data_IF_070132433156
#
_entry.id   IF_070132433156
#
_cell.length_a   1.000
_cell.length_b   1.000
_cell.length_c   1.000
_cell.angle_alpha   90.00
_cell.angle_beta   90.00
_cell.angle_gamma   90.00
#
_symmetry.space_group_name_H-M   'P 1'
#
loop_
_entity.id
_entity.type
_entity.pdbx_description
1 polymer ?
#
# COMPACT_ATOMS: atom_id res chain seq x y z
N UNK A 1 14.72 -30.07 -1.35
CA UNK A 1 14.05 -29.54 -2.03
C UNK A 1 13.81 -27.65 -1.86
N UNK A 2 14.03 -27.05 -2.75
CA UNK A 2 14.20 -25.86 -1.90
C UNK A 2 13.65 -25.18 -1.66
N UNK A 3 13.56 -23.79 -0.91
CA UNK A 3 12.80 -23.13 -0.11
C UNK A 3 11.48 -22.86 -0.90
N UNK A 4 9.72 -23.15 -0.25
CA UNK A 4 8.65 -22.61 -1.26
C UNK A 4 8.02 -21.68 -0.52
N UNK A 5 6.74 -21.40 -0.93
CA UNK A 5 5.83 -20.49 -0.50
C UNK A 5 4.94 -20.33 -1.01
N UNK A 6 3.61 -19.90 -0.14
CA UNK A 6 2.08 -20.45 -0.77
C UNK A 6 1.80 -19.14 -1.36
N UNK A 7 0.80 -19.43 -2.38
CA UNK A 7 0.47 -18.28 -3.34
C UNK A 7 -1.25 -18.76 -3.41
N UNK A 8 -1.80 -17.71 -3.45
CA UNK A 8 -2.98 -17.67 -3.30
C UNK A 8 -3.86 -17.17 -4.83
N UNK A 9 -4.65 -18.03 -5.63
CA UNK A 9 -5.60 -17.87 -6.70
C UNK A 9 -6.70 -17.47 -6.08
N UNK A 10 -6.95 -15.59 -6.19
CA UNK A 10 -8.19 -15.16 -5.83
C UNK A 10 -9.48 -15.79 -6.56
N UNK A 11 -9.18 -16.30 -7.80
CA UNK A 11 -10.27 -16.38 -8.66
C UNK A 11 -11.15 -17.82 -8.00
N UNK A 12 -10.11 -18.47 -7.75
CA UNK A 12 -10.57 -19.81 -7.43
C UNK A 12 -11.26 -19.91 -5.57
N UNK A 13 -10.50 -18.69 -5.46
CA UNK A 13 -10.98 -18.68 -3.67
C UNK A 13 -12.26 -18.59 -3.36
N UNK A 14 -12.94 -19.66 -2.66
CA UNK A 14 -14.46 -19.68 -2.18
C UNK A 14 -14.52 -19.25 -1.12
N UNK A 15 -13.64 -18.55 -0.19
CA UNK A 15 -13.72 -17.83 1.06
C UNK A 15 -14.36 -18.77 2.14
N UNK A 16 -13.54 -19.71 1.94
CA UNK A 16 -14.22 -21.00 3.81
C UNK A 16 -12.79 -20.35 4.61
N UNK A 17 -12.47 -20.30 4.03
CA UNK A 17 -11.25 -19.04 5.06
C UNK A 17 -10.19 -20.55 6.25
N UNK A 18 -10.59 -21.50 5.80
CA UNK A 18 -9.68 -22.57 6.58
C UNK A 18 -8.30 -22.43 6.37
N UNK A 19 -7.30 -21.65 5.35
CA UNK A 19 -6.31 -21.47 5.30
C UNK A 19 -5.61 -20.66 5.92
N UNK A 20 -6.35 -19.83 7.11
CA UNK A 20 -6.32 -18.79 7.83
C UNK A 20 -5.92 -19.51 9.11
N UNK A 21 -7.07 -20.42 9.25
CA UNK A 21 -6.99 -21.27 10.37
C UNK A 21 -5.67 -22.49 10.77
N UNK A 22 -5.12 -22.35 9.89
CA UNK A 22 -4.46 -23.69 9.75
C UNK A 22 -2.27 -23.00 9.34
N UNK A 23 -2.71 -21.79 9.43
CA UNK A 23 -1.64 -21.29 9.39
C UNK A 23 -1.06 -21.14 9.91
N UNK A 24 0.18 -21.35 10.47
CA UNK A 24 1.19 -21.53 11.73
C UNK A 24 1.49 -20.12 11.98
N UNK A 25 1.83 -19.21 11.34
CA UNK A 25 2.28 -18.04 11.51
C UNK A 25 1.48 -16.98 10.31
N UNK A 26 0.09 -17.49 10.24
CA UNK A 26 -0.68 -15.85 9.92
C UNK A 26 -0.23 -15.38 8.70
N UNK A 27 0.42 -16.21 7.71
CA UNK A 27 1.02 -15.75 6.24
C UNK A 27 -0.19 -15.86 5.62
N UNK A 28 -1.33 -16.57 6.02
CA UNK A 28 -2.26 -16.58 4.64
C UNK A 28 -3.70 -15.49 5.58
N UNK A 29 -3.11 -14.99 6.37
CA UNK A 29 -4.63 -13.82 7.03
C UNK A 29 -4.26 -12.48 6.28
N UNK A 30 -4.70 -12.23 5.44
CA UNK A 30 -3.95 -11.27 4.84
C UNK A 30 -5.70 -10.38 4.20
N UNK A 31 -6.00 -9.30 4.63
CA UNK A 31 -7.02 -8.53 4.26
C UNK A 31 -7.43 -8.33 2.53
N UNK A 32 -6.13 -8.19 1.78
CA UNK A 32 -6.06 -8.29 0.23
C UNK A 32 -6.39 -9.18 -0.20
N UNK A 33 -6.00 -10.54 0.34
CA UNK A 33 -6.14 -11.69 0.01
C UNK A 33 -5.10 -12.16 -0.81
N UNK A 34 -3.64 -11.55 -0.51
CA UNK A 34 -2.59 -12.06 -1.04
C UNK A 34 -1.57 -12.67 0.11
N UNK A 35 -1.10 -13.91 0.00
CA UNK A 35 -0.25 -14.43 0.70
C UNK A 35 1.08 -13.85 1.46
N UNK A 36 1.43 -13.70 2.49
CA UNK A 36 2.69 -12.67 2.98
C UNK A 36 3.76 -13.82 2.90
N UNK A 37 4.43 -13.25 2.04
CA UNK A 37 5.64 -14.75 1.73
C UNK A 37 6.92 -14.36 2.53
N UNK A 38 6.87 -13.24 3.06
CA UNK A 38 7.90 -12.89 4.52
C UNK A 38 7.55 -13.48 5.55
N UNK A 39 6.14 -13.76 5.78
CA UNK A 39 5.63 -14.62 7.38
C UNK A 39 5.60 -16.06 6.71
N UNK A 40 5.13 -16.45 5.41
CA UNK A 40 5.38 -18.11 4.92
C UNK A 40 6.50 -19.27 5.28
N UNK A 41 6.28 -19.88 6.33
CA UNK A 41 8.01 -21.18 6.02
C UNK A 41 7.81 -21.98 5.26
N UNK A 42 6.70 -21.84 4.42
CA UNK A 42 6.50 -23.10 3.30
C UNK A 42 6.15 -24.44 3.26
N UNK A 43 5.54 -24.64 4.66
CA UNK A 43 5.04 -25.84 5.63
C UNK A 43 3.88 -26.55 4.46
N UNK A 44 2.85 -25.74 3.77
CA UNK A 44 2.18 -26.44 2.79
C UNK A 44 0.49 -26.62 3.53
N UNK A 45 0.51 -25.99 4.81
CA UNK A 45 -0.84 -26.30 5.67
C UNK A 45 -2.25 -26.12 5.21
N UNK A 46 -1.81 -24.67 4.78
CA UNK A 46 -2.83 -23.82 3.79
C UNK A 46 -3.50 -24.27 2.55
N UNK A 47 -2.15 -24.65 1.38
CA UNK A 47 -2.86 -25.46 0.23
C UNK A 47 -3.70 -27.21 0.75
N UNK A 48 -2.98 -27.53 1.60
CA UNK A 48 -3.49 -28.68 1.68
C UNK A 48 -5.00 -28.49 2.30
N UNK A 49 -5.27 -27.91 3.63
CA UNK A 49 -6.61 -27.35 3.60
C UNK A 49 -7.84 -26.45 2.59
N UNK A 50 -6.81 -25.94 1.85
CA UNK A 50 -8.05 -25.61 0.82
C UNK A 50 -8.83 -26.28 0.15
N UNK A 51 -10.25 -26.31 0.43
CA UNK A 51 -10.93 -26.86 -0.07
C UNK A 51 -11.19 -26.69 -1.84
N UNK A 52 -11.17 -25.58 -2.60
CA UNK A 52 -11.07 -25.05 -3.88
C UNK A 52 -9.81 -25.45 -4.21
N UNK A 53 -9.01 -25.30 -3.73
CA UNK A 53 -7.30 -25.29 -4.43
C UNK A 53 -7.04 -24.61 -4.65
N UNK A 54 -7.51 -23.09 -4.17
CA UNK A 54 -6.79 -22.15 -4.20
C UNK A 54 -5.63 -21.62 -4.26
N UNK A 55 -5.15 -22.20 -3.48
CA UNK A 55 -3.64 -22.43 -2.68
C UNK A 55 -2.76 -23.19 -3.22
N UNK A 56 -1.65 -22.80 -3.84
CA UNK A 56 -0.24 -23.31 -4.06
C UNK A 56 1.31 -23.02 -3.61
N UNK A 57 1.63 -24.49 -3.57
CA UNK A 57 3.33 -23.96 -3.18
C UNK A 57 4.43 -23.95 -3.98
N UNK A 58 4.54 -22.84 -4.66
CA UNK A 58 5.92 -22.31 -5.73
C UNK A 58 7.29 -22.70 -4.37
N UNK A 59 8.26 -22.68 -5.26
CA UNK A 59 9.40 -22.26 -4.87
C UNK A 59 10.34 -21.14 -5.24
N UNK A 60 10.94 -20.43 -3.97
CA UNK A 60 11.58 -19.06 -4.17
C UNK A 60 12.55 -19.01 -5.33
N UNK A 61 12.92 -20.11 -5.37
CA UNK A 61 13.69 -20.39 -6.86
C UNK A 61 13.63 -21.06 -7.77
N UNK A 62 12.87 -20.83 -8.63
CA UNK A 62 12.58 -21.88 -9.76
C UNK A 62 13.49 -22.67 -10.22
N UNK A 63 13.01 -23.61 -10.60
CA UNK A 63 14.71 -24.62 -11.07
C UNK A 63 14.79 -24.10 -12.30
N UNK A 64 15.84 -24.21 -13.11
CA UNK A 64 16.12 -23.83 -14.47
C UNK A 64 15.22 -24.53 -15.19
N UNK A 65 14.69 -24.04 -16.54
CA UNK A 65 13.74 -24.91 -17.64
C UNK A 65 14.56 -26.42 -17.65
N UNK A 66 13.89 -27.14 -17.89
CA UNK A 66 14.46 -28.41 -18.06
C UNK A 66 14.32 -28.41 -19.31
N UNK A 67 15.84 -28.84 -20.12
CA UNK A 67 15.67 -29.19 -21.96
C UNK A 67 14.76 -30.18 -21.93
N UNK A 68 13.92 -30.30 -23.05
CA UNK A 68 13.12 -30.57 -23.79
C UNK A 68 14.07 -31.42 -25.10
N UNK A 69 13.58 -32.86 -25.62
CA UNK A 69 14.22 -33.34 -26.63
C UNK A 69 13.86 -32.76 -27.72
N UNK A 70 14.78 -32.93 -28.54
CA UNK A 70 15.00 -32.36 -30.34
C UNK A 70 13.04 -32.65 -31.03
N UNK A 71 12.76 -33.71 -30.66
CA UNK A 71 11.87 -34.38 -31.06
C UNK A 71 10.44 -33.73 -30.40
N UNK A 72 10.77 -33.20 -29.03
CA UNK A 72 9.46 -32.88 -28.35
C UNK A 72 9.18 -31.19 -28.68
N UNK A 73 10.45 -30.55 -28.75
CA UNK A 73 10.36 -29.45 -29.08
C UNK A 73 9.81 -29.13 -30.64
N UNK A 74 10.13 -30.18 -31.61
CA UNK A 74 9.54 -30.44 -33.12
C UNK A 74 7.92 -30.69 -33.04
N UNK A 75 8.11 -31.34 -32.66
CA UNK A 75 6.37 -31.73 -32.12
C UNK A 75 5.86 -30.20 -31.61
N UNK A 76 5.91 -29.37 -30.49
CA UNK A 76 5.48 -28.19 -30.28
C UNK A 76 5.72 -27.13 -31.37
N UNK A 77 6.87 -27.11 -31.92
CA UNK A 77 6.79 -26.37 -33.26
C UNK A 77 5.68 -26.53 -34.19
N UNK A 78 5.43 -27.77 -34.47
CA UNK A 78 4.63 -28.58 -35.30
C UNK A 78 2.92 -27.61 -34.80
N UNK A 79 3.09 -27.64 -33.95
CA UNK A 79 1.58 -27.94 -33.09
C UNK A 79 1.21 -26.08 -33.05
N UNK A 80 2.33 -25.36 -32.68
CA UNK A 80 2.65 -24.06 -32.86
C UNK A 80 1.74 -23.15 -34.13
N UNK A 81 2.64 -24.20 -34.76
CA UNK A 81 2.59 -23.36 -36.93
C UNK A 81 1.06 -23.65 -37.18
N UNK A 82 -0.04 -24.68 -36.44
CA UNK A 82 -1.26 -25.36 -36.65
C UNK A 82 -2.28 -24.09 -36.20
N UNK A 83 -1.66 -23.54 -34.51
CA UNK A 83 -2.68 -22.69 -33.97
C UNK A 83 -2.36 -21.57 -34.22
N UNK A 84 -1.39 -21.44 -34.66
CA UNK A 84 -1.21 -19.75 -35.60
C UNK A 84 -1.74 -19.90 -37.03
N UNK A 85 -1.94 -21.10 -37.84
CA UNK A 85 -3.26 -20.85 -39.09
C UNK A 85 -4.26 -20.77 -38.45
N UNK A 86 -4.79 -21.46 -37.76
CA UNK A 86 -6.19 -21.60 -37.28
C UNK A 86 -6.34 -20.13 -36.70
N UNK A 87 -5.46 -19.55 -36.00
CA UNK A 87 -6.08 -18.07 -35.61
C UNK A 87 -6.23 -17.09 -37.11
N UNK A 88 -5.38 -17.19 -37.51
CA UNK A 88 -5.68 -16.30 -38.48
C UNK A 88 -6.08 -16.38 -39.87
N UNK A 89 -6.67 -17.74 -39.71
CA UNK A 89 -8.36 -18.20 -40.75
C UNK A 89 -9.66 -17.53 -39.57
N UNK A 90 -9.71 -17.88 -38.32
CA UNK A 90 -10.13 -17.03 -37.08
C UNK A 90 -10.96 -15.78 -37.20
N UNK A 91 -9.29 -15.11 -37.56
CA UNK A 91 -9.38 -13.19 -37.53
C UNK A 91 -10.14 -12.86 -38.26
N UNK A 92 -10.08 -13.34 -40.12
CA UNK A 92 -10.85 -13.28 -41.29
C UNK A 92 -11.99 -13.03 -41.17
N UNK A 93 -12.98 -13.95 -40.06
CA UNK A 93 -14.36 -14.44 -40.20
C UNK A 93 -14.70 -13.52 -38.89
N UNK A 94 -16.15 -12.94 -39.14
CA UNK A 94 -17.07 -12.52 -38.44
C UNK A 94 -18.00 -13.36 -37.24
N UNK A 95 -17.76 -13.08 -36.01
CA UNK A 95 -18.86 -13.63 -35.36
C UNK A 95 -18.52 -13.94 -33.81
N UNK A 96 -19.22 -14.04 -32.65
CA UNK A 96 -18.79 -14.44 -31.57
C UNK A 96 -17.70 -16.00 -31.33
N UNK A 97 -17.87 -16.74 -32.62
CA UNK A 97 -17.28 -17.84 -32.19
C UNK A 97 -16.10 -18.10 -33.10
N UNK A 98 -15.63 -17.15 -33.67
CA UNK A 98 -14.76 -17.08 -34.86
C UNK A 98 -13.85 -16.21 -33.64
N UNK A 99 -14.12 -15.10 -33.00
CA UNK A 99 -13.78 -14.27 -31.70
C UNK A 99 -12.95 -15.07 -31.03
N UNK A 100 -14.01 -15.88 -30.81
CA UNK A 100 -13.65 -17.09 -29.30
C UNK A 100 -12.33 -17.64 -29.80
N UNK A 101 -12.65 -18.82 -31.15
CA UNK A 101 -11.49 -19.06 -31.48
C UNK A 101 -9.76 -18.83 -31.80
N UNK A 102 -9.77 -17.24 -32.30
CA UNK A 102 -9.18 -16.72 -32.52
C UNK A 102 -7.81 -16.03 -31.30
N UNK A 103 -8.99 -16.55 -30.51
CA UNK A 103 -8.45 -15.90 -28.84
C UNK A 103 -7.78 -16.78 -28.32
N UNK A 104 -8.57 -18.36 -28.51
CA UNK A 104 -8.28 -19.57 -27.91
C UNK A 104 -6.62 -19.79 -28.38
N UNK A 105 -6.82 -20.32 -29.84
CA UNK A 105 -5.64 -20.50 -30.67
C UNK A 105 -4.57 -19.56 -30.22
N UNK A 106 -4.45 -18.29 -30.07
CA UNK A 106 -3.97 -17.61 -29.70
C UNK A 106 -2.82 -17.94 -28.05
N UNK A 107 -3.49 -17.88 -27.21
CA UNK A 107 -3.81 -18.31 -25.98
C UNK A 107 -2.42 -20.02 -25.84
N UNK A 108 -3.03 -20.88 -27.08
CA UNK A 108 -2.50 -22.00 -27.03
C UNK A 108 -1.05 -21.48 -27.22
N UNK A 109 -0.71 -21.04 -28.63
CA UNK A 109 0.07 -20.79 -28.89
C UNK A 109 1.14 -20.18 -28.21
N UNK A 110 1.18 -18.86 -27.62
CA UNK A 110 1.85 -18.42 -26.21
C UNK A 110 2.47 -19.53 -25.39
N UNK A 111 1.42 -20.38 -24.83
CA UNK A 111 1.47 -21.43 -24.25
C UNK A 111 2.47 -22.68 -24.86
N UNK A 112 2.31 -22.82 -26.12
CA UNK A 112 3.04 -23.94 -26.65
C UNK A 112 4.63 -23.55 -26.51
N UNK A 113 4.29 -22.09 -27.44
CA UNK A 113 6.14 -21.66 -27.30
C UNK A 113 6.44 -21.63 -25.85
N UNK A 114 6.15 -21.01 -24.51
CA UNK A 114 6.42 -21.11 -23.61
C UNK A 114 7.33 -22.28 -22.82
N UNK A 115 6.17 -23.52 -23.44
CA UNK A 115 7.02 -24.99 -22.76
C UNK A 115 7.95 -25.13 -24.22
N UNK A 116 7.93 -24.84 -25.18
CA UNK A 116 8.82 -25.02 -26.40
C UNK A 116 10.63 -24.65 -25.81
N UNK A 117 10.32 -23.62 -24.73
CA UNK A 117 11.26 -22.70 -24.20
C UNK A 117 11.93 -21.59 -24.73
N UNK A 118 10.89 -20.90 -25.28
CA UNK A 118 11.01 -19.24 -26.10
C UNK A 118 11.11 -18.22 -25.38
N UNK A 119 10.18 -18.28 -24.40
CA UNK A 119 9.82 -16.79 -23.39
C UNK A 119 9.16 -17.55 -22.11
N UNK A 120 10.13 -17.61 -21.03
CA UNK A 120 9.46 -17.28 -19.50
C UNK A 120 9.98 -15.81 -19.28
N UNK A 121 9.34 -15.37 -18.49
CA UNK A 121 9.60 -13.96 -17.72
C UNK A 121 10.35 -14.02 -16.97
N UNK A 122 10.71 -14.90 -16.18
CA UNK A 122 12.26 -15.01 -15.50
C UNK A 122 13.12 -16.06 -15.74
N UNK A 123 13.51 -16.53 -16.94
CA UNK A 123 14.25 -17.33 -17.63
C UNK A 123 15.77 -16.60 -17.50
N UNK A 124 16.22 -17.18 -17.98
CA UNK A 124 18.09 -16.36 -18.61
C UNK A 124 17.91 -16.00 -20.00
N UNK A 125 16.88 -16.82 -21.01
CA UNK A 125 16.61 -16.83 -22.24
C UNK A 125 15.55 -15.10 -22.19
N UNK A 126 14.56 -14.69 -21.11
CA UNK A 126 14.67 -13.51 -20.96
C UNK A 126 15.24 -12.49 -21.08
N UNK A 127 16.20 -12.48 -19.54
CA UNK A 127 17.22 -11.79 -19.39
C UNK A 127 18.10 -11.18 -21.13
N UNK A 128 18.90 -12.53 -21.59
CA UNK A 128 19.50 -12.68 -23.32
C UNK A 128 18.83 -11.64 -23.87
N UNK A 129 17.08 -12.14 -24.09
CA UNK A 129 16.58 -10.99 -24.77
C UNK A 129 16.58 -9.78 -24.51
N UNK A 130 16.25 -9.38 -23.00
CA UNK A 130 16.20 -7.96 -23.15
C UNK A 130 17.51 -7.68 -23.04
N UNK A 131 18.81 -8.12 -23.09
CA UNK A 131 19.93 -7.39 -23.32
C UNK A 131 20.41 -7.25 -24.68
N UNK A 132 19.57 -8.21 -25.43
CA UNK A 132 20.24 -8.17 -26.95
C UNK A 132 19.78 -6.66 -27.81
N UNK A 133 18.00 -6.51 -26.68
CA UNK A 133 17.39 -5.41 -27.43
C UNK A 133 18.70 -4.25 -27.12
N UNK A 134 19.41 -4.08 -25.79
CA UNK A 134 19.45 -3.54 -25.65
C UNK A 134 21.30 -2.90 -26.20
N UNK A 135 21.68 -3.90 -26.68
CA UNK A 135 22.84 -3.68 -27.84
C UNK A 135 22.45 -3.82 -29.64
N UNK A 136 21.37 -3.98 -29.45
CA UNK A 136 20.52 -3.32 -31.64
C UNK A 136 20.25 -2.09 -31.15
N UNK A 137 21.03 -1.29 -32.21
CA UNK A 137 20.44 -0.37 -32.68
C UNK A 137 18.96 -0.33 -33.32
N UNK A 138 17.85 0.26 -32.54
CA UNK A 138 16.71 0.10 -32.42
C UNK A 138 16.34 1.24 -33.00
N UNK A 139 14.81 1.45 -33.24
CA UNK A 139 14.62 2.61 -33.78
C UNK A 139 14.46 3.83 -32.29
N UNK A 140 14.39 4.95 -32.99
CA UNK A 140 14.66 6.24 -32.22
C UNK A 140 13.89 6.26 -31.07
N UNK A 141 12.85 5.77 -31.43
CA UNK A 141 11.33 6.08 -30.32
C UNK A 141 11.37 4.82 -29.15
N UNK A 142 12.54 3.54 -29.32
CA UNK A 142 12.23 2.46 -28.92
C UNK A 142 12.81 2.92 -27.19
N UNK A 143 12.15 2.34 -26.12
CA UNK A 143 11.79 2.41 -24.98
C UNK A 143 12.99 1.84 -23.73
N UNK A 144 14.59 2.21 -24.37
CA UNK A 144 15.76 1.80 -23.81
C UNK A 144 15.80 1.67 -22.23
N UNK A 145 15.03 2.66 -21.11
CA UNK A 145 15.17 3.02 -20.37
C UNK A 145 13.92 2.06 -19.34
N UNK A 146 13.02 1.83 -20.25
CA UNK A 146 12.30 0.90 -19.84
C UNK A 146 13.08 -0.92 -19.38
N UNK A 147 13.93 -0.73 -20.94
CA UNK A 147 14.06 -2.43 -20.97
C UNK A 147 15.40 -2.16 -19.91
N UNK A 148 16.20 -1.39 -19.28
CA UNK A 148 17.14 -1.16 -18.24
C UNK A 148 16.31 -1.27 -16.81
N UNK A 149 14.85 -1.07 -16.44
CA UNK A 149 14.50 -1.22 -15.24
C UNK A 149 13.80 -2.25 -15.47
N UNK A 150 13.23 -3.37 -16.46
CA UNK A 150 13.42 -4.47 -16.45
C UNK A 150 13.94 -5.64 -16.02
N UNK A 151 15.08 -5.07 -16.56
CA UNK A 151 16.48 -5.90 -16.15
C UNK A 151 17.25 -5.87 -14.64
N UNK A 152 17.00 -4.27 -13.96
CA UNK A 152 17.30 -4.64 -12.86
C UNK A 152 16.27 -4.80 -11.74
N UNK A 153 15.10 -4.93 -11.81
CA UNK A 153 13.81 -5.07 -11.06
C UNK A 153 13.77 -6.69 -10.91
N UNK A 154 14.09 -7.31 -12.98
CA UNK A 154 14.36 -8.99 -12.63
C UNK A 154 15.31 -9.54 -12.23
N UNK A 155 16.48 -9.39 -12.23
CA UNK A 155 17.82 -9.80 -12.16
C UNK A 155 19.20 -9.18 -10.94
N UNK A 156 18.56 -7.97 -10.37
CA UNK A 156 19.47 -7.46 -9.98
C UNK A 156 18.87 -7.42 -8.27
N UNK A 157 19.05 -7.85 -7.42
CA UNK A 157 18.36 -8.88 -6.58
C UNK A 157 19.15 -8.16 -5.10
N UNK A 158 20.95 -8.06 -5.29
CA UNK A 158 21.63 -7.26 -4.48
C UNK A 158 21.68 -5.53 -3.93
N UNK A 159 20.88 -4.60 -5.03
CA UNK A 159 20.93 -3.55 -5.18
C UNK A 159 19.65 -3.11 -4.16
N UNK A 160 18.78 -3.92 -3.69
CA UNK A 160 17.70 -3.53 -2.72
C UNK A 160 18.13 -3.48 -1.11
N UNK A 161 19.82 -3.73 -0.97
CA UNK A 161 20.30 -3.81 0.35
C UNK A 161 21.33 -2.17 0.61
N UNK A 162 21.31 -1.40 -1.00
CA UNK A 162 22.47 -0.90 -0.75
C UNK A 162 21.83 0.71 -0.43
N UNK A 163 20.81 0.64 -0.70
CA UNK A 163 20.07 2.73 -0.29
C UNK A 163 19.53 2.76 0.88
N UNK A 164 19.92 1.70 1.86
CA UNK A 164 19.54 1.78 3.48
C UNK A 164 20.82 3.01 4.06
N UNK A 165 20.64 4.70 4.01
CA UNK A 165 20.90 5.39 4.87
C UNK A 165 20.12 5.57 6.02
N UNK A 166 21.27 5.23 7.41
CA UNK A 166 21.03 5.13 8.37
C UNK A 166 19.77 6.70 8.45
N UNK A 167 18.71 6.68 9.51
CA UNK A 167 17.69 8.22 9.47
C UNK A 167 17.97 8.11 10.77
N UNK A 168 17.89 9.20 11.56
CA UNK A 168 17.93 9.89 13.09
C UNK A 168 16.91 10.85 13.06
N UNK A 169 16.24 10.92 14.16
CA UNK A 169 15.27 11.68 15.07
C UNK A 169 15.63 12.10 15.92
N UNK A 170 15.19 13.67 16.05
CA UNK A 170 15.88 14.01 17.11
C UNK A 170 14.07 14.21 17.77
N UNK A 171 14.59 13.84 19.02
CA UNK A 171 13.65 13.76 19.99
C UNK A 171 13.14 15.16 20.60
N UNK A 172 13.26 16.13 20.40
CA UNK A 172 13.23 17.83 20.73
C UNK A 172 12.27 18.43 20.03
N UNK A 173 12.23 18.00 18.30
CA UNK A 173 11.52 19.12 17.49
C UNK A 173 11.87 18.21 16.54
N UNK A 174 11.95 17.10 16.39
CA UNK A 174 11.46 15.64 14.67
C UNK A 174 12.38 15.30 13.73
N UNK A 175 12.80 16.78 13.94
CA UNK A 175 14.01 16.61 12.60
C UNK A 175 14.56 15.26 12.62
N UNK A 176 14.43 15.06 11.03
CA UNK A 176 15.28 13.83 10.34
C UNK A 176 16.54 14.03 10.24
N UNK A 177 17.81 13.55 10.30
CA UNK A 177 18.85 13.68 9.99
C UNK A 177 19.05 12.10 8.74
N UNK A 178 19.33 12.00 7.29
CA UNK A 178 20.47 10.93 7.20
C UNK A 178 21.49 11.27 6.62
N UNK A 179 22.14 10.00 7.47
CA UNK A 179 23.44 9.73 7.30
C UNK A 179 24.17 9.76 8.84
N UNK A 180 25.25 9.60 8.76
CA UNK A 180 26.20 9.13 9.77
C UNK A 180 26.39 11.00 11.25
N UNK A 181 26.14 10.51 12.35
CA UNK A 181 26.09 12.07 13.37
C UNK A 181 27.29 11.78 14.02
N UNK A 182 27.85 12.74 13.94
CA UNK A 182 29.26 13.14 14.50
C UNK A 182 29.01 13.47 15.61
N UNK A 183 29.84 12.92 16.76
CA UNK A 183 29.76 13.91 18.05
C UNK A 183 29.56 15.47 18.71
N UNK A 184 30.26 16.24 17.19
CA UNK A 184 29.88 17.44 17.25
C UNK A 184 28.59 17.77 16.78
N UNK A 185 27.77 17.09 16.10
CA UNK A 185 26.65 17.44 15.26
C UNK A 185 25.74 18.09 16.43
N UNK A 186 24.96 19.39 15.79
CA UNK A 186 23.79 19.86 16.33
C UNK A 186 22.97 19.98 15.05
N UNK A 187 21.39 19.79 15.89
CA UNK A 187 19.99 19.59 15.23
C UNK A 187 19.86 21.02 14.63
N UNK A 188 19.78 20.93 13.04
CA UNK A 188 19.75 22.25 12.58
C UNK A 188 18.61 22.96 12.95
N UNK A 189 17.70 22.44 13.19
CA UNK A 189 15.99 22.72 13.90
C UNK A 189 16.27 23.62 15.40
N UNK A 190 16.75 22.49 16.38
CA UNK A 190 16.64 23.08 17.50
C UNK A 190 17.68 23.26 18.18
N UNK A 191 19.23 23.14 17.87
CA UNK A 191 20.38 23.43 18.29
C UNK A 191 21.13 22.81 19.35
N UNK A 192 19.57 21.79 19.33
CA UNK A 192 20.06 20.33 20.32
C UNK A 192 21.68 19.58 19.82
N UNK A 193 22.04 19.14 21.21
CA UNK A 193 23.27 17.74 20.56
C UNK A 193 22.81 16.84 20.26
N UNK A 194 23.79 15.82 19.00
CA UNK A 194 23.70 14.74 18.60
C UNK A 194 23.12 13.78 19.64
N UNK A 195 23.07 13.93 20.85
CA UNK A 195 22.58 13.33 21.64
C UNK A 195 21.41 12.83 21.81
N UNK A 196 20.70 13.91 21.62
CA UNK A 196 18.87 13.93 21.79
C UNK A 196 18.36 13.25 20.18
N UNK A 197 19.45 12.62 19.50
CA UNK A 197 18.72 11.41 18.36
C UNK A 197 18.89 10.59 18.91
N UNK A 198 17.47 10.24 18.06
CA UNK A 198 17.53 8.67 18.66
C UNK A 198 17.32 8.08 16.90
N UNK A 199 18.21 6.83 16.35
CA UNK A 199 17.99 6.12 14.99
C UNK A 199 16.91 5.71 15.00
N UNK A 200 16.36 6.45 13.74
CA UNK A 200 15.20 5.81 12.78
C UNK A 200 15.15 4.95 12.29
N UNK A 201 15.20 3.15 13.16
CA UNK A 201 15.31 2.11 12.34
C UNK A 201 14.06 2.09 11.67
N UNK A 202 14.51 2.00 10.15
CA UNK A 202 13.22 1.56 9.17
C UNK A 202 12.32 0.29 9.58
N UNK A 203 11.11 0.98 9.61
CA UNK A 203 10.13 0.28 10.64
C UNK A 203 10.43 -0.82 9.80
N UNK A 204 10.61 -2.38 10.04
CA UNK A 204 10.46 -3.81 9.84
C UNK A 204 8.84 -3.59 10.65
N UNK A 205 8.24 -4.30 9.97
CA UNK A 205 6.57 -4.34 9.57
C UNK A 205 6.45 -4.41 11.26
N UNK A 206 5.52 -3.41 12.14
CA UNK A 206 5.46 -3.71 13.03
C UNK A 206 4.38 -5.00 13.67
N UNK A 207 4.60 -5.70 13.85
CA UNK A 207 3.81 -7.47 14.08
C UNK A 207 3.47 -6.90 14.89
N UNK A 208 1.77 -6.93 14.65
CA UNK A 208 1.07 -6.69 15.96
C UNK A 208 1.01 -7.99 16.68
N UNK A 209 2.00 -7.85 17.89
CA UNK A 209 2.30 -9.02 18.89
C UNK A 209 1.17 -9.93 19.54
N UNK A 210 0.05 -9.60 19.24
CA UNK A 210 -1.32 -10.01 19.86
C UNK A 210 -2.06 -10.86 18.53
N UNK A 211 -1.65 -11.04 17.49
CA UNK A 211 -2.34 -11.04 16.40
C UNK A 211 -2.93 -12.82 16.67
N UNK A 212 -3.74 -12.54 16.19
CA UNK A 212 -4.29 -14.36 16.06
C UNK A 212 -5.39 -14.59 17.83
N UNK A 213 -4.86 -13.84 18.73
CA UNK A 213 -5.16 -13.92 19.94
C UNK A 213 -6.61 -13.89 20.37
N UNK A 214 -7.53 -14.28 21.81
CA UNK A 214 -8.37 -13.11 21.97
C UNK A 214 -7.66 -11.55 22.63
N UNK A 215 -7.14 -11.25 23.00
CA UNK A 215 -6.17 -10.47 23.56
C UNK A 215 -6.37 -8.84 22.72
N UNK A 216 -5.83 -9.65 21.28
CA UNK A 216 -5.97 -8.93 20.35
C UNK A 216 -7.32 -8.12 20.16
N UNK A 217 -8.38 -9.36 19.87
CA UNK A 217 -10.00 -8.78 19.68
C UNK A 217 -9.96 -7.66 20.82
N UNK A 218 -9.88 -8.29 22.35
CA UNK A 218 -10.23 -7.36 23.04
C UNK A 218 -9.07 -5.67 23.28
N UNK A 219 -8.51 -6.10 22.49
CA UNK A 219 -7.81 -4.28 22.25
C UNK A 219 -8.55 -4.21 20.97
N UNK A 220 -8.82 -4.63 20.05
CA UNK A 220 -9.99 -4.07 19.05
C UNK A 220 -11.20 -3.21 19.89
N UNK A 221 -11.61 -4.31 20.53
CA UNK A 221 -13.06 -3.55 21.13
C UNK A 221 -12.76 -2.54 22.20
N UNK A 222 -11.76 -2.75 22.91
CA UNK A 222 -11.61 -1.55 23.96
C UNK A 222 -11.17 -0.05 23.50
N UNK A 223 -10.10 -0.30 21.70
CA UNK A 223 -9.85 1.22 20.67
C UNK A 223 -11.35 1.53 20.15
N UNK A 224 -12.40 0.36 19.71
CA UNK A 224 -13.64 0.72 19.12
C UNK A 224 -14.22 1.52 20.45
N UNK A 225 -14.54 1.09 21.78
CA UNK A 225 -15.10 1.27 22.84
C UNK A 225 -15.02 2.91 23.27
N UNK A 226 -13.04 3.48 23.35
CA UNK A 226 -13.11 4.33 23.50
C UNK A 226 -13.14 5.62 22.83
N UNK A 227 -13.12 5.39 21.56
CA UNK A 227 -12.97 6.11 20.27
C UNK A 227 -14.56 6.69 20.32
N UNK A 228 -15.57 5.61 20.46
CA UNK A 228 -16.81 6.01 20.64
C UNK A 228 -16.93 7.13 22.08
N UNK A 229 -16.94 6.85 22.87
CA UNK A 229 -16.65 7.41 24.35
C UNK A 229 -16.39 9.10 24.25
N UNK A 230 -15.15 8.96 23.41
CA UNK A 230 -14.34 10.16 22.86
C UNK A 230 -15.44 11.19 22.11
N UNK A 231 -16.35 10.66 21.53
CA UNK A 231 -17.00 11.24 20.34
C UNK A 231 -18.47 11.69 21.01
N UNK A 232 -19.01 10.60 22.06
CA UNK A 232 -20.32 10.99 23.05
C UNK A 232 -19.70 11.77 23.99
N UNK A 233 -18.77 11.61 24.61
CA UNK A 233 -18.46 12.83 25.84
C UNK A 233 -18.36 14.23 25.37
N UNK A 234 -17.70 14.66 23.57
CA UNK A 234 -17.72 15.79 23.31
C UNK A 234 -18.79 16.52 22.69
N UNK A 235 -19.71 15.49 22.26
CA UNK A 235 -21.31 15.82 21.90
C UNK A 235 -21.95 16.20 23.26
N UNK A 236 -21.56 15.37 24.40
CA UNK A 236 -22.29 15.90 25.87
C UNK A 236 -21.92 17.25 26.59
N UNK A 237 -20.52 17.68 26.20
CA UNK A 237 -20.24 18.51 26.70
C UNK A 237 -20.88 20.13 25.58
N UNK A 238 -21.49 19.89 24.45
CA UNK A 238 -22.41 20.83 24.26
C UNK A 238 -23.31 21.50 24.06
N UNK A 239 -24.01 19.90 25.00
CA UNK A 239 -25.26 19.99 25.62
C UNK A 239 -24.90 20.72 26.86
N UNK A 240 -24.36 20.10 27.45
CA UNK A 240 -23.81 21.16 28.81
C UNK A 240 -23.44 22.23 28.88
N UNK A 241 -23.05 22.77 27.71
CA UNK A 241 -22.60 24.21 27.69
C UNK A 241 -23.99 24.97 27.42
N UNK A 242 -24.82 24.33 26.21
CA UNK A 242 -25.85 24.95 25.24
C UNK A 242 -26.72 24.95 27.25
N UNK A 243 -26.94 24.61 28.15
CA UNK A 243 -27.87 24.47 29.27
C UNK A 243 -27.15 25.16 30.91
N UNK A 244 -25.79 25.69 30.05
CA UNK A 244 -25.33 26.77 31.11
C UNK A 244 -24.28 26.29 32.01
N UNK A 245 -24.18 24.67 31.97
CA UNK A 245 -23.17 23.90 32.99
C UNK A 245 -21.50 24.16 32.40
N UNK A 246 -21.16 24.99 32.76
CA UNK A 246 -19.76 24.92 31.65
C UNK A 246 -18.49 24.04 32.44
N UNK A 247 -18.95 24.02 33.79
CA UNK A 247 -18.00 23.49 34.71
C UNK A 247 -17.86 21.74 34.17
N UNK A 248 -19.40 21.48 34.23
CA UNK A 248 -20.18 20.26 33.53
C UNK A 248 -19.54 19.79 31.91
N UNK A 249 -19.26 20.79 31.20
CA UNK A 249 -19.16 20.64 29.80
C UNK A 249 -16.86 20.59 29.71
N UNK A 250 -16.63 21.16 30.42
CA UNK A 250 -15.18 21.34 30.65
C UNK A 250 -14.63 19.84 31.11
N UNK A 251 -15.33 19.48 32.11
CA UNK A 251 -14.88 17.83 32.96
C UNK A 251 -15.28 16.91 31.30
N UNK A 252 -16.56 17.11 30.69
CA UNK A 252 -16.70 16.03 29.37
C UNK A 252 -15.67 15.97 28.27
N UNK A 253 -15.05 17.42 28.12
CA UNK A 253 -14.23 17.30 26.99
C UNK A 253 -12.43 16.91 27.76
N UNK A 254 -12.45 17.03 29.06
CA UNK A 254 -10.90 16.70 29.83
C UNK A 254 -11.30 15.09 29.58
N UNK A 255 -12.24 14.89 29.74
CA UNK A 255 -12.87 13.24 29.73
C UNK A 255 -12.58 12.35 28.81
N UNK A 256 -12.89 13.65 27.42
CA UNK A 256 -12.85 13.00 25.99
C UNK A 256 -11.49 12.91 25.48
N UNK A 257 -11.00 13.74 26.02
CA UNK A 257 -9.06 13.76 25.94
C UNK A 257 -8.70 12.47 26.21
N UNK A 258 -8.74 12.08 27.49
CA UNK A 258 -8.48 11.31 28.30
C UNK A 258 -8.91 9.72 27.70
N UNK A 259 -10.23 9.49 26.91
CA UNK A 259 -11.02 8.22 26.10
C UNK A 259 -9.68 8.18 25.15
N UNK A 260 -9.52 9.72 24.30
CA UNK A 260 -8.27 9.57 22.91
C UNK A 260 -6.83 8.90 23.39
N UNK A 261 -6.58 9.43 24.92
CA UNK A 261 -5.07 8.71 25.17
C UNK A 261 -5.17 7.33 25.77
N UNK A 262 -6.53 6.70 26.19
CA UNK A 262 -6.51 5.82 26.14
C UNK A 262 -6.91 4.83 24.61
N UNK A 263 -7.81 5.22 23.90
CA UNK A 263 -7.62 4.65 22.23
C UNK A 263 -6.79 4.64 21.72
N UNK A 264 -6.01 5.63 22.19
CA UNK A 264 -4.28 5.69 21.46
C UNK A 264 -3.24 4.80 22.06
N UNK A 265 -3.42 4.69 23.38
CA UNK A 265 -2.50 3.36 23.62
C UNK A 265 -2.46 1.97 23.21
N UNK A 266 -3.85 1.86 23.05
CA UNK A 266 -4.85 0.08 22.39
C UNK A 266 -4.04 0.37 20.87
N UNK A 267 -4.81 1.31 20.34
CA UNK A 267 -4.08 1.63 18.66
C UNK A 267 -2.55 1.20 18.58
N UNK A 268 -1.65 2.15 19.30
CA UNK A 268 -0.08 1.87 18.99
C UNK A 268 0.03 0.09 19.95
N UNK A 269 -0.68 -0.33 20.83
CA UNK A 269 0.10 -1.89 21.35
C UNK A 269 -0.52 -2.60 20.31
N UNK A 270 -1.49 -2.51 19.10
CA UNK A 270 -1.60 -3.40 18.04
C UNK A 270 -1.26 -3.23 16.75
N UNK A 271 -0.49 -1.79 16.79
CA UNK A 271 0.75 -1.86 16.09
C UNK A 271 0.54 -0.64 14.63
N UNK A 272 -0.99 -0.30 14.84
CA UNK A 272 -1.68 0.30 13.89
C UNK A 272 -0.83 1.96 13.23
N UNK A 273 -0.20 2.32 14.44
CA UNK A 273 0.52 3.37 14.36
C UNK A 273 2.02 3.50 13.52
N UNK A 274 2.19 4.12 12.29
CA UNK A 274 3.34 4.15 11.14
C UNK A 274 3.68 5.30 11.22
N UNK A 275 4.74 5.40 10.28
CA UNK A 275 4.95 6.75 10.03
C UNK A 275 3.59 7.78 8.61
N UNK A 276 4.20 9.01 8.48
CA UNK A 276 3.74 9.57 7.74
C UNK A 276 2.77 8.72 6.70
N UNK A 277 3.70 8.41 6.04
CA UNK A 277 3.55 7.60 5.04
C UNK A 277 2.30 6.32 4.87
N UNK A 278 2.67 5.34 5.87
CA UNK A 278 1.93 4.48 6.55
C UNK A 278 0.45 4.85 6.60
N UNK A 279 0.61 6.02 7.38
CA UNK A 279 -0.80 6.55 8.11
C UNK A 279 -1.81 7.07 7.22
N UNK A 280 -1.20 7.86 6.38
CA UNK A 280 -1.62 8.44 5.18
C UNK A 280 -2.33 7.24 4.27
N UNK A 281 -1.81 6.26 4.05
CA UNK A 281 -2.13 5.17 3.47
C UNK A 281 -3.14 4.67 3.74
N UNK A 282 -2.75 4.09 4.81
CA UNK A 282 -3.94 3.49 5.64
C UNK A 282 -5.34 4.16 5.94
N UNK A 283 -5.55 5.43 6.12
CA UNK A 283 -6.22 6.15 6.13
C UNK A 283 -7.05 6.44 4.59
N UNK A 284 -6.36 6.56 3.19
CA UNK A 284 -6.64 6.34 2.10
C UNK A 284 -7.72 4.68 2.38
N UNK A 285 -7.04 3.81 2.35
CA UNK A 285 -7.61 2.50 2.15
C UNK A 285 -9.19 2.53 3.05
N UNK A 286 -9.02 3.04 4.48
CA UNK A 286 -9.94 3.29 5.01
C UNK A 286 -11.41 3.71 4.57
N UNK A 287 -10.94 4.92 4.25
CA UNK A 287 -11.88 6.04 2.86
C UNK A 287 -12.07 4.99 2.18
N UNK A 288 -11.54 4.94 0.98
CA UNK A 288 -11.70 3.80 0.05
C UNK A 288 -12.73 2.81 0.18
N UNK A 289 -12.82 1.70 1.39
CA UNK A 289 -13.72 1.04 1.54
C UNK A 289 -14.91 1.51 2.24
N UNK A 290 -14.75 2.41 2.96
CA UNK A 290 -16.14 3.40 3.43
C UNK A 290 -17.27 3.59 2.47
N UNK A 291 -16.70 4.09 1.16
CA UNK A 291 -17.39 4.79 0.25
C UNK A 291 -17.56 3.70 -0.94
N UNK A 292 -16.61 2.93 -0.93
CA UNK A 292 -16.80 1.88 -2.19
C UNK A 292 -18.00 0.64 -1.80
N UNK A 293 -17.79 0.21 -0.41
CA UNK A 293 -18.49 -1.17 -0.22
C UNK A 293 -19.26 -1.09 1.31
N UNK A 294 -18.39 -0.13 2.22
CA UNK A 294 -19.32 0.11 3.58
C UNK A 294 -20.77 0.95 3.45
N UNK A 295 -20.82 2.12 2.89
CA UNK A 295 -21.95 3.10 2.76
C UNK A 295 -22.75 2.74 1.77
N UNK A 296 -22.51 2.52 0.61
CA UNK A 296 -23.17 1.40 -0.77
C UNK A 296 -23.83 0.84 -0.13
N UNK A 297 -23.29 -0.38 0.73
CA UNK A 297 -23.84 -1.50 0.93
C UNK A 297 -25.21 -0.91 2.08
N UNK A 298 -24.87 -0.20 2.97
CA UNK A 298 -25.21 0.69 4.18
C UNK A 298 -26.86 1.49 3.51
N UNK A 299 -26.26 2.24 2.00
CA UNK A 299 -27.67 2.81 1.84
C UNK A 299 -28.48 1.84 1.12
N UNK A 300 -28.18 0.93 0.45
CA UNK A 300 -29.01 -0.33 -0.32
C UNK A 300 -30.00 -0.97 1.08
N UNK A 301 -28.98 -1.50 1.60
CA UNK A 301 -29.98 -2.11 3.07
C UNK A 301 -30.99 -1.07 3.64
N UNK A 302 -30.67 0.18 4.05
CA UNK A 302 -31.53 1.38 4.68
C UNK A 302 -32.84 1.71 3.35
N UNK A 303 -32.90 1.69 2.13
CA UNK A 303 -34.00 2.03 1.07
C UNK A 303 -34.93 0.67 1.28
N UNK A 304 -33.84 -0.71 1.31
CA UNK A 304 -34.76 -1.93 1.53
C UNK A 304 -35.31 -2.12 2.55
N UNK A 305 -35.17 -1.84 4.03
CA UNK A 305 -35.66 -1.64 4.91
C UNK A 305 -37.30 0.03 5.06
N UNK A 306 -37.22 0.88 4.31
CA UNK A 306 -37.60 1.84 3.57
C UNK A 306 -37.37 3.16 4.52
N UNK A 307 -36.37 2.90 4.66
CA UNK A 307 -35.40 4.18 5.27
C UNK A 307 -35.03 5.17 4.53
N UNK A 308 -35.30 5.57 3.62
CA UNK A 308 -35.17 6.55 2.41
C UNK A 308 -34.04 8.00 2.76
N UNK A 309 -34.54 7.88 3.92
CA UNK A 309 -33.36 9.39 4.57
C UNK A 309 -32.36 8.92 4.79
N UNK A 310 -31.98 7.96 5.59
CA UNK A 310 -31.32 7.59 5.88
C UNK A 310 -30.22 7.16 5.14
N UNK A 311 -31.14 6.57 3.95
CA UNK A 311 -30.14 6.24 3.04
C UNK A 311 -29.36 6.81 2.04
N UNK A 312 -29.90 7.88 1.88
CA UNK A 312 -29.45 9.53 1.30
C UNK A 312 -28.27 9.87 2.25
N UNK A 313 -28.72 10.17 3.45
CA UNK A 313 -27.75 10.07 4.03
C UNK A 313 -26.32 9.69 3.74
N UNK A 314 -26.33 8.26 4.26
CA UNK A 314 -24.97 7.67 3.84
C UNK A 314 -24.58 7.52 2.20
N UNK A 315 -25.59 8.25 1.98
CA UNK A 315 -24.94 8.51 -0.06
C UNK A 315 -23.94 9.62 0.20
N UNK A 316 -24.59 10.52 0.57
CA UNK A 316 -23.70 11.60 0.63
C UNK A 316 -22.47 11.86 1.64
N UNK A 317 -22.66 10.82 3.01
CA UNK A 317 -21.36 10.71 3.25
C UNK A 317 -20.58 9.88 2.57
N UNK A 318 -20.55 8.91 1.96
CA UNK A 318 -20.14 8.43 0.94
C UNK A 318 -19.02 9.28 -0.26
N UNK A 319 -19.91 10.17 -0.77
CA UNK A 319 -19.25 11.15 -1.07
C UNK A 319 -18.16 11.91 -0.73
N UNK A 320 -18.20 12.46 0.94
CA UNK A 320 -17.85 13.10 1.19
C UNK A 320 -16.31 12.13 1.27
N UNK A 321 -15.87 11.03 1.90
CA UNK A 321 -15.48 10.21 1.96
C UNK A 321 -14.32 10.18 1.16
N UNK A 322 -14.55 9.76 -0.44
CA UNK A 322 -14.23 9.80 -1.79
C UNK A 322 -13.22 10.99 -1.65
N UNK A 323 -13.84 12.07 -1.33
CA UNK A 323 -12.83 13.28 -1.24
C UNK A 323 -11.75 13.31 -0.34
N UNK A 324 -12.01 12.75 1.27
CA UNK A 324 -11.28 12.35 1.70
C UNK A 324 -9.98 11.43 1.32
N UNK A 325 -10.12 10.18 1.06
CA UNK A 325 -9.36 9.29 0.09
C UNK A 325 -8.96 9.81 -1.00
N UNK A 326 -9.10 10.85 -1.47
CA UNK A 326 -8.58 11.91 -2.77
C UNK A 326 -7.40 12.56 -2.13
N UNK A 327 -7.97 13.27 -0.99
CA UNK A 327 -7.03 14.00 -0.07
C UNK A 327 -5.86 13.05 0.37
N UNK A 328 -5.71 12.29 1.04
CA UNK A 328 -4.65 11.69 1.76
C UNK A 328 -3.76 10.43 0.57
N UNK A 329 -4.48 10.08 -0.70
CA UNK A 329 -3.52 9.95 -1.50
C UNK A 329 -2.86 10.70 -2.33
N UNK A 330 -3.21 12.57 -2.23
CA UNK A 330 -2.73 13.75 -2.58
C UNK A 330 -1.72 14.07 -1.83
N UNK A 331 -1.87 13.75 -0.59
CA UNK A 331 -1.16 14.09 0.72
C UNK A 331 0.28 13.16 0.48
N UNK A 332 -0.24 11.64 0.38
CA UNK A 332 0.54 10.78 0.26
C UNK A 332 1.60 10.92 -0.87
N UNK A 333 1.23 11.11 -1.62
CA UNK A 333 2.12 11.48 -2.86
C UNK A 333 2.91 12.37 -3.05
N UNK A 334 2.58 13.76 -2.21
CA UNK A 334 3.67 14.97 -1.48
C UNK A 334 4.80 14.16 -0.55
N UNK A 335 4.24 13.52 0.24
CA UNK A 335 5.37 13.08 1.20
C UNK A 335 6.17 11.97 0.58
N UNK A 336 5.46 10.97 -0.96
CA UNK A 336 6.93 10.43 -1.17
C UNK A 336 7.68 11.17 -2.31
N UNK A 337 7.35 11.93 -2.92
CA UNK A 337 8.04 12.90 -3.84
C UNK A 337 8.76 13.80 -2.95
N UNK A 338 8.45 13.88 -1.59
CA UNK A 338 9.39 14.95 -1.11
C UNK A 338 8.80 15.98 -1.46
N UNK A 339 7.62 16.55 -1.89
CA UNK A 339 6.87 17.70 -2.41
C UNK A 339 6.18 17.99 -1.25
N UNK A 340 5.99 18.30 0.06
CA UNK A 340 5.25 18.67 1.20
C UNK A 340 5.93 20.31 1.30
N UNK A 341 6.75 20.35 1.33
CA UNK A 341 7.75 22.24 1.69
C UNK A 341 8.46 22.32 0.11
N UNK A 342 8.18 21.70 -1.04
CA UNK A 342 8.98 21.67 -2.27
C UNK A 342 7.96 21.71 -3.20
N UNK A 343 8.34 22.46 -4.70
CA UNK A 343 7.39 22.46 -5.78
C UNK A 343 8.47 22.15 -7.26
N UNK A 344 7.76 21.96 -7.98
CA UNK A 344 8.23 21.50 -9.74
C UNK A 344 8.63 23.48 -9.91
N UNK A 345 7.43 23.85 -10.12
CA UNK A 345 7.37 25.49 -10.08
C UNK A 345 7.37 26.52 -8.82
N UNK A 346 7.47 27.32 -8.76
CA UNK A 346 7.67 28.28 -7.76
C UNK A 346 6.08 28.40 -6.84
N UNK A 347 5.98 28.32 -5.79
CA UNK A 347 4.78 28.51 -5.22
C UNK A 347 5.04 29.97 -4.23
N UNK A 348 3.67 30.42 -3.84
CA UNK A 348 3.50 31.74 -2.62
C UNK A 348 3.43 30.55 -1.59
N UNK A 349 4.58 30.36 -0.42
CA UNK A 349 4.46 29.63 0.89
C UNK A 349 4.05 30.64 2.22
N UNK A 350 3.46 29.80 2.75
CA UNK A 350 2.38 30.92 3.72
C UNK A 350 3.18 29.98 5.20
N UNK A 351 3.29 31.12 6.25
CA UNK A 351 3.62 30.74 7.57
C UNK A 351 1.95 30.64 8.20
N UNK A 352 1.68 28.94 8.44
CA UNK A 352 0.72 29.22 9.67
C UNK A 352 0.89 29.73 10.75
N UNK A 353 1.59 29.68 11.28
CA UNK A 353 1.98 30.42 12.48
C UNK A 353 2.14 31.73 12.54
N UNK A 354 2.20 32.62 11.57
CA UNK A 354 2.54 34.46 11.58
C UNK A 354 2.33 34.81 10.31
N UNK A 355 1.26 34.04 9.53
CA UNK A 355 0.68 34.50 8.26
C UNK A 355 1.77 35.33 7.26
N UNK A 356 3.27 35.27 7.27
CA UNK A 356 4.44 35.46 6.68
C UNK A 356 4.13 34.79 5.37
N UNK A 357 3.88 35.70 4.35
CA UNK A 357 4.36 34.78 2.24
C UNK A 357 5.85 34.94 2.32
N UNK A 358 5.96 33.95 1.62
CA UNK A 358 7.00 33.46 0.68
C UNK A 358 7.16 33.32 -0.35
N UNK A 359 7.61 33.63 -1.42
CA UNK A 359 7.42 33.20 -2.75
C UNK A 359 8.87 32.02 -3.18
N UNK A 360 8.68 30.82 -3.30
CA UNK A 360 9.99 30.09 -3.60
C UNK A 360 9.69 28.85 -4.47
N UNK A 361 10.42 27.84 -4.87
CA UNK A 361 10.10 26.26 -5.04
C UNK A 361 10.50 25.77 -3.84
N UNK A 362 11.13 26.22 -2.99
CA UNK A 362 10.92 25.46 -1.57
C UNK A 362 10.53 26.73 -0.27
N UNK A 363 10.13 26.05 0.62
CA UNK A 363 9.42 26.71 2.05
C UNK A 363 10.76 26.78 2.80
N UNK A 364 11.30 27.86 3.17
CA UNK A 364 12.73 28.36 3.99
C UNK A 364 12.42 27.65 5.31
N UNK A 365 13.52 27.12 5.64
CA UNK A 365 13.82 26.18 6.69
C UNK A 365 13.58 26.45 7.73
N UNK A 366 14.01 27.98 7.87
CA UNK A 366 12.94 28.93 9.21
C UNK A 366 12.62 29.60 8.61
N UNK A 367 11.52 30.16 9.26
CA UNK A 367 10.38 31.56 9.19
C UNK A 367 11.40 32.76 9.33
N UNK A 368 11.82 33.67 8.57
CA UNK A 368 12.48 34.98 9.07
C UNK A 368 11.72 35.98 9.50
N UNK A 369 10.27 35.68 10.27
CA UNK A 369 9.54 36.25 11.00
C UNK A 369 9.88 36.21 12.51
N UNK A 370 9.15 34.51 12.49
CA UNK A 370 8.60 34.03 13.91
C UNK A 370 9.92 33.30 14.45
N UNK A 371 10.57 32.75 13.69
CA UNK A 371 11.45 31.83 13.71
C UNK A 371 11.47 30.57 13.71
N UNK A 372 9.85 30.09 13.45
CA UNK A 372 9.68 28.69 13.67
C UNK A 372 10.30 27.54 12.29
N UNK A 373 10.35 26.43 12.64
CA UNK A 373 10.54 25.41 11.15
C UNK A 373 9.83 25.46 10.30
N UNK A 374 10.66 25.13 8.92
CA UNK A 374 9.36 24.64 7.53
C UNK A 374 8.68 24.26 7.29
N UNK A 375 8.14 23.08 8.91
CA UNK A 375 7.29 22.73 9.22
C UNK A 375 5.68 23.35 9.13
N UNK A 376 5.92 24.57 9.80
CA UNK A 376 4.71 25.31 9.93
C UNK A 376 4.24 26.30 8.27
N UNK A 377 5.01 26.15 7.21
CA UNK A 377 4.97 26.68 5.80
C UNK A 377 3.92 25.89 4.90
N UNK A 378 2.86 26.22 4.20
CA UNK A 378 1.99 25.51 3.73
C UNK A 378 2.09 26.25 1.96
N UNK A 379 1.44 25.56 0.89
CA UNK A 379 1.24 26.72 0.06
C UNK A 379 0.18 27.18 0.41
N UNK A 380 0.04 28.75 -0.05
CA UNK A 380 -0.76 29.53 -0.21
C UNK A 380 -2.35 29.30 -0.86
N UNK A 381 -3.15 29.32 -0.30
CA UNK A 381 -4.90 29.34 -0.63
C UNK A 381 -5.24 30.48 -0.99
N UNK A 382 -5.86 30.58 -2.23
CA UNK A 382 -6.75 31.95 -2.31
C UNK A 382 -8.13 31.65 -2.90
N UNK A 383 -9.15 31.95 -1.50
CA UNK A 383 -10.66 31.44 -1.79
C UNK A 383 -11.44 32.32 -1.46
N UNK A 384 -11.43 33.45 -1.32
CA UNK A 384 -11.71 34.80 -1.30
C UNK A 384 -12.17 35.57 -2.31
#
# INVERSE_FOLDING_TARGET
MGEKYAVRNIRLCTKDCLCLYVCPTGATNTENSVIDVSKCIGCGDCADACPSGAISMVPFEYPPQQPKSQEVVSALKVLLRSKSEQENIASGLSGKLAEAVEKSNRIMAEEITREAGFLLPQSENTKDFLQSLLEKKLAEDFPVEDVKKLLDIMYNKEKIKENKKMKYRCTVCGYIHEGELTEDFKCPTCNQPASVFVEVKEAGEKVNKYAGTKTEKNLQEAFAGESQARGKYTYFAEVARAEGYEQIAAIFETTAYNEQIHARMWFDALGNIGSTADNLKAAAEGENYEWTDMYDRMAKEADEEGFSEIAEKFRQVAYVEKEHERRYLTLLDNVEKNEVFKKEEKAVWECRACGRLIEGEEAPKVCPVCGYSHSFFEVRAENY
#
